data_IF_073614372736
#
_entry.id   IF_073614372736
#
_cell.length_a   1.000
_cell.length_b   1.000
_cell.length_c   1.000
_cell.angle_alpha   90.00
_cell.angle_beta   90.00
_cell.angle_gamma   90.00
#
_symmetry.space_group_name_H-M   'P 1'
#
loop_
_entity.id
_entity.type
_entity.pdbx_description
1 polymer ?
#
# COMPACT_ATOMS: atom_id res chain seq x y z
N UNK A 1 -66.96 14.83 59.05
CA UNK A 1 -65.82 15.28 58.90
C UNK A 1 -64.41 15.54 58.40
N UNK A 2 -64.29 15.25 57.04
CA UNK A 2 -63.22 14.96 56.05
C UNK A 2 -62.19 15.93 56.07
N UNK A 3 -60.99 15.82 56.56
CA UNK A 3 -60.35 16.67 56.45
C UNK A 3 -59.14 15.94 55.18
N UNK A 4 -59.28 16.46 54.32
CA UNK A 4 -58.52 17.00 52.71
C UNK A 4 -57.29 17.37 52.90
N UNK A 5 -55.87 16.46 53.32
CA UNK A 5 -54.55 16.92 53.18
C UNK A 5 -53.76 17.21 51.64
N UNK A 6 -53.84 18.47 51.66
CA UNK A 6 -53.31 18.62 50.34
C UNK A 6 -52.05 18.49 50.39
N UNK A 7 -51.37 17.30 49.90
CA UNK A 7 -49.96 17.24 49.98
C UNK A 7 -49.04 18.12 49.14
N UNK A 8 -48.36 18.90 49.86
CA UNK A 8 -47.63 20.31 48.87
C UNK A 8 -46.77 20.10 47.82
N UNK A 9 -46.86 20.45 46.33
CA UNK A 9 -46.39 19.99 45.56
C UNK A 9 -44.84 20.27 45.32
N UNK A 10 -43.98 19.59 45.81
CA UNK A 10 -42.13 20.09 46.36
C UNK A 10 -42.08 21.23 44.92
N UNK A 11 -41.99 21.95 44.69
CA UNK A 11 -41.40 22.74 43.32
C UNK A 11 -40.01 22.81 43.56
N UNK A 12 -39.76 22.22 42.55
CA UNK A 12 -38.32 21.98 42.12
C UNK A 12 -37.56 23.27 42.17
N UNK A 13 -36.66 23.54 42.39
CA UNK A 13 -36.29 24.87 42.54
C UNK A 13 -34.99 24.98 41.54
N UNK A 14 -35.55 25.72 40.27
CA UNK A 14 -34.86 25.57 39.04
C UNK A 14 -33.73 26.33 39.07
N UNK A 15 -32.73 26.06 39.42
CA UNK A 15 -31.39 26.77 39.63
C UNK A 15 -30.87 26.74 38.01
N UNK A 16 -30.88 27.93 37.08
CA UNK A 16 -30.60 27.90 36.08
C UNK A 16 -28.97 27.88 35.62
N UNK A 17 -28.32 28.21 36.71
CA UNK A 17 -26.92 28.16 36.40
C UNK A 17 -26.26 26.74 36.41
N UNK A 18 -27.13 26.03 37.20
CA UNK A 18 -26.72 24.43 37.54
C UNK A 18 -26.95 23.66 35.98
N UNK A 19 -28.25 24.62 35.37
CA UNK A 19 -28.43 23.53 33.63
C UNK A 19 -27.40 24.31 32.99
N UNK A 20 -27.12 25.59 32.61
CA UNK A 20 -26.41 25.71 31.90
C UNK A 20 -24.62 25.44 32.13
N UNK A 21 -24.49 25.36 33.34
CA UNK A 21 -23.22 24.31 34.00
C UNK A 21 -23.07 23.19 33.14
N UNK A 22 -24.10 22.26 33.54
CA UNK A 22 -24.81 20.82 32.99
C UNK A 22 -24.40 20.80 30.89
N UNK A 23 -24.72 21.81 30.60
CA UNK A 23 -25.14 21.72 29.52
C UNK A 23 -23.64 21.87 28.94
N UNK A 24 -23.01 22.88 29.19
CA UNK A 24 -21.41 23.39 29.09
C UNK A 24 -20.57 22.19 29.15
N UNK A 25 -20.65 21.34 29.93
CA UNK A 25 -19.79 19.78 30.62
C UNK A 25 -20.17 18.87 29.42
N UNK A 26 -21.64 18.81 29.29
CA UNK A 26 -21.81 17.77 28.19
C UNK A 26 -21.37 18.29 27.02
N UNK A 27 -21.53 19.30 26.54
CA UNK A 27 -20.75 20.14 25.30
C UNK A 27 -19.23 19.90 25.19
N UNK A 28 -18.82 20.27 26.21
CA UNK A 28 -17.27 19.90 26.33
C UNK A 28 -16.82 18.30 26.05
N UNK A 29 -17.62 17.58 26.69
CA UNK A 29 -17.22 16.22 26.48
C UNK A 29 -17.80 15.75 25.67
N UNK A 30 -18.49 15.96 24.56
CA UNK A 30 -18.79 16.07 22.92
C UNK A 30 -18.01 16.34 21.81
N UNK A 31 -17.33 17.37 22.74
CA UNK A 31 -16.38 18.19 21.70
C UNK A 31 -14.68 17.17 22.04
N UNK A 32 -14.63 17.24 23.31
CA UNK A 32 -13.40 15.88 23.55
C UNK A 32 -13.35 14.57 23.21
N UNK A 33 -14.59 13.89 22.72
CA UNK A 33 -15.09 12.65 22.40
C UNK A 33 -14.80 13.14 19.94
N UNK A 34 -15.73 13.87 20.08
CA UNK A 34 -15.01 14.36 18.82
C UNK A 34 -13.62 14.27 17.94
N UNK A 35 -12.92 14.98 19.25
CA UNK A 35 -10.90 15.21 18.88
C UNK A 35 -10.28 13.76 18.66
N UNK A 36 -10.87 12.93 19.91
CA UNK A 36 -10.33 11.65 19.91
C UNK A 36 -10.54 10.70 18.77
N UNK A 37 -11.83 10.84 18.30
CA UNK A 37 -12.29 10.07 16.91
C UNK A 37 -11.63 10.50 15.76
N UNK A 38 -11.70 12.05 15.63
CA UNK A 38 -10.73 12.52 14.76
C UNK A 38 -9.18 11.84 14.51
N UNK A 39 -8.54 12.09 16.03
CA UNK A 39 -7.41 12.07 15.59
C UNK A 39 -7.31 10.03 15.54
N UNK A 40 -8.07 9.24 15.89
CA UNK A 40 -7.79 7.91 15.76
C UNK A 40 -8.33 7.61 13.95
N UNK A 41 -9.25 8.10 13.61
CA UNK A 41 -9.75 7.95 11.72
C UNK A 41 -8.82 8.92 10.89
N UNK A 42 -7.61 9.93 11.49
CA UNK A 42 -6.86 10.25 11.11
C UNK A 42 -5.72 9.34 10.80
N UNK A 43 -5.20 8.60 11.99
CA UNK A 43 -4.45 7.66 12.55
C UNK A 43 -4.39 6.32 11.43
N UNK A 44 -5.67 5.73 11.41
CA UNK A 44 -6.01 4.85 10.44
C UNK A 44 -6.01 4.96 8.76
N UNK A 45 -6.31 6.25 8.85
CA UNK A 45 -6.15 6.76 7.22
C UNK A 45 -5.01 6.92 6.98
N UNK A 46 -3.85 7.39 8.04
CA UNK A 46 -2.55 7.26 7.42
C UNK A 46 -2.19 5.99 7.29
N UNK A 47 -2.12 5.26 8.19
CA UNK A 47 -1.58 4.11 8.00
C UNK A 47 -2.17 3.49 6.74
N UNK A 48 -2.86 3.92 6.03
CA UNK A 48 -3.92 2.41 5.07
C UNK A 48 -2.90 3.55 3.89
N UNK A 49 -2.70 4.50 3.80
CA UNK A 49 -2.07 5.50 2.91
C UNK A 49 -0.70 5.11 2.87
N UNK A 50 -0.14 5.28 4.11
CA UNK A 50 1.28 4.47 4.28
C UNK A 50 1.58 3.44 3.63
N UNK A 51 0.98 2.12 3.44
CA UNK A 51 0.31 0.78 3.37
C UNK A 51 0.26 0.69 1.74
N UNK A 52 -0.38 1.48 1.35
CA UNK A 52 -1.00 1.44 -0.15
C UNK A 52 0.35 2.12 -0.85
N UNK A 53 1.02 3.21 -0.78
CA UNK A 53 2.43 3.77 -0.65
C UNK A 53 4.15 2.77 -1.27
N UNK A 54 3.68 1.99 -0.11
CA UNK A 54 4.48 1.19 0.22
C UNK A 54 4.78 0.52 -0.52
N UNK A 55 3.22 -0.73 -1.03
CA UNK A 55 2.88 -1.35 -1.97
C UNK A 55 3.41 -0.96 -3.51
N UNK A 56 3.08 0.72 -3.68
CA UNK A 56 3.26 1.15 -5.11
C UNK A 56 4.82 1.15 -5.45
N UNK A 57 5.55 1.70 -4.84
CA UNK A 57 6.92 1.51 -4.42
C UNK A 57 7.46 0.56 -4.87
N UNK A 58 6.87 -0.99 -4.07
CA UNK A 58 7.62 -1.79 -4.59
C UNK A 58 7.18 -2.70 -5.82
N UNK A 59 6.02 -2.32 -6.20
CA UNK A 59 5.62 -2.89 -7.79
C UNK A 59 6.16 -1.95 -8.72
N UNK A 60 6.48 -0.39 -8.39
CA UNK A 60 7.65 0.31 -9.43
C UNK A 60 8.69 -0.07 -9.62
N UNK A 61 9.55 -0.55 -8.46
CA UNK A 61 11.11 -1.38 -8.53
C UNK A 61 10.82 -2.27 -9.28
N UNK A 62 9.66 -3.13 -9.01
CA UNK A 62 10.01 -4.59 -9.96
C UNK A 62 9.67 -4.74 -11.07
N UNK A 63 8.42 -3.47 -11.76
CA UNK A 63 8.55 -2.98 -12.58
C UNK A 63 9.66 -2.42 -13.72
N UNK A 64 10.66 -1.70 -12.86
CA UNK A 64 12.19 -1.52 -13.18
C UNK A 64 12.88 -2.42 -13.91
N UNK A 65 13.15 -3.26 -12.51
CA UNK A 65 13.82 -4.69 -12.46
C UNK A 65 13.61 -5.70 -13.62
N UNK A 66 12.40 -5.95 -14.28
CA UNK A 66 11.79 -6.45 -15.06
C UNK A 66 12.02 -5.98 -16.85
N UNK A 67 11.73 -4.43 -16.53
CA UNK A 67 11.94 -3.45 -17.66
C UNK A 67 13.62 -3.86 -17.96
N UNK A 68 14.61 -3.59 -17.12
CA UNK A 68 15.93 -3.79 -17.27
C UNK A 68 15.84 -5.22 -17.43
N UNK A 69 15.31 -5.99 -16.97
CA UNK A 69 15.85 -7.68 -17.44
C UNK A 69 14.98 -8.04 -18.89
N UNK A 70 14.33 -7.64 -19.15
CA UNK A 70 13.93 -7.54 -20.67
C UNK A 70 14.81 -6.72 -21.76
N UNK A 71 15.18 -5.74 -20.99
CA UNK A 71 16.30 -4.92 -21.90
C UNK A 71 17.44 -5.88 -22.12
N UNK A 72 18.22 -6.05 -20.98
CA UNK A 72 19.37 -7.28 -21.02
C UNK A 72 19.14 -8.33 -22.06
N UNK A 73 17.76 -9.22 -21.53
CA UNK A 73 17.63 -10.37 -22.69
C UNK A 73 17.41 -10.38 -24.09
N UNK A 74 16.53 -8.94 -24.54
CA UNK A 74 16.70 -8.24 -25.91
C UNK A 74 18.19 -8.23 -26.44
N UNK A 75 19.24 -7.51 -25.52
CA UNK A 75 20.88 -7.14 -25.91
C UNK A 75 21.81 -8.57 -25.63
N UNK A 76 21.19 -10.15 -24.83
CA UNK A 76 21.80 -10.90 -25.35
C UNK A 76 21.03 -11.63 -26.58
N UNK A 77 19.84 -11.67 -26.88
CA UNK A 77 18.99 -12.35 -27.92
C UNK A 77 18.93 -11.43 -29.32
N UNK A 78 20.26 -10.54 -29.26
CA UNK A 78 20.88 -9.97 -30.55
C UNK A 78 22.08 -10.87 -31.24
N UNK A 79 21.17 -11.66 -32.44
CA UNK A 79 22.01 -12.47 -33.12
C UNK A 79 23.44 -11.81 -33.57
N UNK A 80 23.82 -10.38 -34.12
CA UNK A 80 24.93 -9.87 -34.36
C UNK A 80 25.79 -10.14 -32.98
N UNK A 81 25.34 -9.99 -31.79
CA UNK A 81 26.07 -9.91 -30.45
C UNK A 81 26.42 -11.85 -30.68
N UNK A 82 25.35 -12.52 -30.82
CA UNK A 82 25.65 -14.02 -30.50
C UNK A 82 26.94 -14.47 -31.48
N UNK A 83 26.40 -14.04 -32.99
CA UNK A 83 27.97 -14.06 -33.87
C UNK A 83 29.30 -13.70 -33.15
N UNK A 84 29.36 -12.35 -32.93
CA UNK A 84 30.58 -11.37 -32.66
C UNK A 84 31.28 -12.28 -31.64
N UNK A 85 29.92 -13.12 -30.38
CA UNK A 85 30.64 -13.76 -29.39
C UNK A 85 31.35 -15.15 -29.83
N UNK A 86 30.55 -15.71 -30.83
CA UNK A 86 30.91 -16.87 -30.97
C UNK A 86 32.36 -16.98 -32.53
N UNK A 87 31.97 -15.75 -32.78
CA UNK A 87 33.80 -15.17 -33.92
C UNK A 87 34.95 -14.72 -32.78
N UNK A 88 34.40 -14.54 -31.24
CA UNK A 88 35.62 -14.04 -30.28
C UNK A 88 35.99 -15.73 -29.78
N UNK A 89 35.05 -16.59 -29.50
CA UNK A 89 35.52 -17.88 -28.65
C UNK A 89 36.10 -18.73 -30.12
N UNK A 90 36.24 -17.97 -31.21
CA UNK A 90 37.09 -19.37 -32.54
C UNK A 90 35.88 -20.60 -32.83
N UNK A 91 34.57 -20.46 -32.47
CA UNK A 91 33.13 -21.16 -32.43
C UNK A 91 32.67 -21.05 -34.66
N UNK A 92 33.43 -22.76 -34.88
CA UNK A 92 33.35 -22.59 -35.94
C UNK A 92 32.03 -22.82 -36.59
N UNK A 93 31.72 -22.73 -37.80
CA UNK A 93 29.95 -22.51 -38.43
C UNK A 93 29.54 -24.17 -38.54
N UNK A 94 28.79 -24.40 -37.89
CA UNK A 94 28.34 -26.18 -38.23
C UNK A 94 27.06 -26.59 -39.58
N UNK A 95 28.24 -26.72 -40.26
CA UNK A 95 27.58 -27.06 -41.90
C UNK A 95 26.47 -28.17 -41.72
N UNK A 96 26.86 -29.20 -41.16
CA UNK A 96 26.10 -30.28 -41.21
C UNK A 96 25.61 -30.94 -39.67
N UNK A 97 24.37 -30.57 -39.36
CA UNK A 97 23.81 -30.84 -37.89
C UNK A 97 23.54 -32.18 -36.54
N UNK A 98 24.15 -33.03 -38.08
CA UNK A 98 24.10 -34.28 -37.12
C UNK A 98 25.19 -34.24 -36.16
N UNK A 99 26.33 -33.05 -35.63
CA UNK A 99 27.66 -33.38 -35.04
C UNK A 99 26.94 -32.43 -33.45
N UNK A 100 26.27 -31.87 -33.99
CA UNK A 100 25.86 -30.90 -32.78
C UNK A 100 26.53 -31.39 -31.39
N UNK A 101 25.82 -32.46 -31.25
CA UNK A 101 26.05 -33.41 -29.57
C UNK A 101 27.29 -33.44 -29.20
N UNK A 102 28.40 -33.74 -30.37
CA UNK A 102 29.57 -34.34 -29.85
C UNK A 102 31.12 -33.50 -29.66
N UNK A 103 30.72 -32.22 -30.21
CA UNK A 103 31.40 -31.19 -29.86
C UNK A 103 31.10 -29.96 -28.88
N UNK A 104 31.18 -29.49 -27.89
CA UNK A 104 30.54 -28.87 -27.34
C UNK A 104 30.47 -27.32 -28.09
N UNK A 105 31.74 -26.98 -28.86
CA UNK A 105 32.15 -25.67 -29.24
C UNK A 105 31.55 -25.49 -30.76
N UNK A 106 29.90 -25.61 -31.00
CA UNK A 106 29.49 -25.17 -32.55
C UNK A 106 28.35 -24.22 -32.46
N UNK A 107 28.16 -22.89 -33.29
CA UNK A 107 26.85 -22.15 -33.11
C UNK A 107 26.23 -22.30 -34.70
N UNK A 108 25.21 -22.22 -34.41
CA UNK A 108 24.29 -21.93 -35.78
C UNK A 108 24.11 -21.10 -36.49
N UNK A 109 24.61 -20.50 -37.51
CA UNK A 109 24.10 -19.20 -37.95
C UNK A 109 22.52 -19.16 -38.82
N UNK A 110 21.91 -18.23 -38.76
CA UNK A 110 20.63 -17.83 -38.73
C UNK A 110 20.87 -17.67 -40.80
#
# INVERSE_FOLDING_TARGET
MTVTKHAGVKELNHNSVSTVFLLNTIILLIAGLLTIYYVVQANIVAAGNYKTNLLNQKLESLNEVRSSLAAQKSLMEDPARILDFALSQNMEEAKNAVYLFENGDVALKP
#
